data_IF_615562681215
#
_entry.id   IF_615562681215
#
_cell.length_a   1.000
_cell.length_b   1.000
_cell.length_c   1.000
_cell.angle_alpha   90.00
_cell.angle_beta   90.00
_cell.angle_gamma   90.00
#
_symmetry.space_group_name_H-M   'P 1'
#
loop_
_entity.id
_entity.type
_entity.pdbx_description
1 polymer ?
#
# COMPACT_ATOMS: atom_id res chain seq x y z
N UNK A 1 -13.11 6.86 -8.25
CA UNK A 1 -12.78 6.77 -6.45
C UNK A 1 -11.52 7.83 -6.18
N UNK A 2 -11.03 8.46 -5.30
CA UNK A 2 -9.76 9.23 -4.94
C UNK A 2 -9.28 8.29 -3.59
N UNK A 3 -7.54 7.99 -3.57
CA UNK A 3 -7.97 6.99 -3.05
C UNK A 3 -7.63 7.51 -1.02
N UNK A 4 -8.48 6.71 -0.25
CA UNK A 4 -8.46 7.48 1.27
C UNK A 4 -7.40 7.10 2.33
N UNK A 5 -7.17 8.26 3.17
CA UNK A 5 -5.99 8.40 3.64
C UNK A 5 -6.88 7.78 5.49
N UNK A 6 -6.62 6.53 5.58
CA UNK A 6 -7.03 6.30 6.92
C UNK A 6 -6.53 6.63 7.75
N UNK A 7 -5.23 6.69 8.47
CA UNK A 7 -4.61 6.90 9.54
C UNK A 7 -3.10 7.77 8.89
N UNK A 8 -2.75 8.51 10.35
CA UNK A 8 -1.55 9.12 10.13
C UNK A 8 -0.49 8.61 11.35
N UNK A 9 1.09 8.54 11.18
CA UNK A 9 1.67 8.54 12.47
C UNK A 9 2.87 8.47 12.65
N UNK A 10 4.07 8.96 13.35
CA UNK A 10 5.10 8.99 13.10
C UNK A 10 6.07 8.23 14.04
N UNK A 11 6.91 7.91 13.55
CA UNK A 11 8.16 6.52 13.72
C UNK A 11 9.75 7.12 13.74
N UNK A 12 10.17 7.28 15.31
CA UNK A 12 11.41 7.94 15.14
C UNK A 12 12.86 6.49 14.71
N UNK A 13 13.51 7.08 13.91
CA UNK A 13 14.39 5.76 13.62
C UNK A 13 15.84 6.52 13.44
N UNK A 14 17.02 6.27 12.79
CA UNK A 14 18.26 6.48 12.83
C UNK A 14 18.63 7.85 12.44
N UNK A 15 17.83 7.77 11.00
CA UNK A 15 18.30 9.01 10.25
C UNK A 15 16.96 10.30 10.95
N UNK A 16 16.38 10.16 12.11
CA UNK A 16 14.94 10.94 12.26
C UNK A 16 13.96 10.26 12.24
N UNK A 17 12.64 11.08 12.38
CA UNK A 17 11.66 11.57 12.32
C UNK A 17 10.82 11.10 11.05
N UNK A 18 10.20 10.07 10.96
CA UNK A 18 9.28 9.54 9.87
C UNK A 18 7.82 9.48 9.92
N UNK A 19 7.13 10.17 8.93
CA UNK A 19 5.86 10.43 8.50
C UNK A 19 5.21 8.84 7.74
N UNK A 20 4.16 8.35 8.46
CA UNK A 20 3.44 7.24 8.07
C UNK A 20 2.36 7.29 8.01
N UNK A 21 2.05 7.52 6.36
CA UNK A 21 0.18 7.58 6.09
C UNK A 21 -0.15 5.82 5.74
N UNK A 22 -1.37 6.07 6.52
CA UNK A 22 -2.11 4.07 6.06
C UNK A 22 -3.40 4.64 5.14
N UNK A 23 -3.70 3.88 3.88
CA UNK A 23 -4.44 3.75 2.61
C UNK A 23 -4.99 2.56 2.59
N UNK A 24 -6.17 2.34 2.20
CA UNK A 24 -6.28 1.44 1.41
C UNK A 24 -5.37 0.31 0.63
N UNK A 25 -5.81 -0.84 0.70
CA UNK A 25 -4.75 -1.56 0.05
C UNK A 25 -5.56 -1.45 -1.93
N UNK A 26 -4.64 -1.33 -2.55
CA UNK A 26 -4.53 -1.29 -3.90
C UNK A 26 -3.45 -2.00 -4.78
N UNK A 27 -4.25 -1.99 -5.77
CA UNK A 27 -3.11 -3.28 -6.45
C UNK A 27 -2.17 -1.98 -7.90
N UNK A 28 -1.90 -2.54 -8.72
CA UNK A 28 -1.04 -1.76 -9.46
C UNK A 28 -1.61 -0.85 -10.47
N UNK A 29 -0.65 -0.14 -10.94
CA UNK A 29 -1.15 1.76 -11.60
C UNK A 29 -1.27 0.94 -13.04
N UNK A 30 -1.93 1.78 -13.14
CA UNK A 30 -2.38 1.47 -14.51
C UNK A 30 -0.99 1.56 -16.21
N UNK A 31 0.20 2.17 -15.61
CA UNK A 31 1.47 2.14 -16.38
C UNK A 31 2.06 0.61 -16.42
N UNK A 32 1.26 -0.38 -15.35
CA UNK A 32 2.28 -1.78 -15.69
C UNK A 32 1.35 -2.71 -16.30
N UNK A 33 0.00 -2.42 -16.49
CA UNK A 33 -0.66 -3.30 -17.70
C UNK A 33 -0.32 -2.78 -18.95
N UNK A 34 -0.23 -1.31 -18.89
CA UNK A 34 0.07 -1.22 -20.69
C UNK A 34 1.57 -1.78 -21.05
N UNK A 35 2.36 -1.54 -19.94
CA UNK A 35 3.48 -2.21 -20.41
C UNK A 35 3.51 -3.89 -20.79
N UNK A 36 2.72 -4.80 -19.80
CA UNK A 36 2.41 -5.81 -19.99
C UNK A 36 1.29 -5.81 -21.43
N UNK A 37 0.63 -4.88 -21.70
CA UNK A 37 -0.09 -5.36 -23.05
C UNK A 37 0.94 -5.33 -24.18
N UNK A 38 2.44 -4.74 -24.45
CA UNK A 38 3.39 -4.85 -25.02
C UNK A 38 2.67 -2.88 -25.91
N UNK A 39 2.59 -1.95 -24.80
CA UNK A 39 1.89 -1.10 -25.74
C UNK A 39 0.60 -1.24 -26.67
N UNK A 40 0.24 -2.17 -26.97
CA UNK A 40 -0.95 -2.64 -27.85
C UNK A 40 -2.19 -1.99 -27.11
N UNK A 41 -2.53 -1.07 -26.13
CA UNK A 41 -3.84 -0.55 -25.38
C UNK A 41 -4.50 -1.34 -24.80
N UNK A 42 -5.65 -1.05 -24.29
CA UNK A 42 -6.18 -1.89 -22.93
C UNK A 42 -7.43 -1.98 -24.07
N UNK A 43 -8.35 -3.05 -23.78
CA UNK A 43 -9.81 -3.17 -24.73
C UNK A 43 -10.46 -2.06 -24.21
N UNK A 44 -11.41 -1.63 -25.39
CA UNK A 44 -12.43 -0.07 -25.13
C UNK A 44 -13.28 -0.02 -24.39
N UNK A 45 -14.41 -1.40 -23.93
CA UNK A 45 -15.11 -1.14 -23.01
C UNK A 45 -13.87 -0.95 -21.61
N UNK A 46 -12.86 -1.47 -21.25
CA UNK A 46 -11.75 -1.22 -19.86
C UNK A 46 -11.71 0.21 -19.83
N UNK A 47 -11.23 0.70 -21.04
CA UNK A 47 -10.77 2.00 -21.18
C UNK A 47 -11.91 3.22 -20.60
N UNK A 48 -13.05 2.67 -21.38
CA UNK A 48 -13.93 3.53 -21.37
C UNK A 48 -14.97 3.87 -19.69
N UNK A 49 -14.93 2.23 -18.81
CA UNK A 49 -14.66 2.36 -17.30
C UNK A 49 -14.07 3.09 -16.72
N UNK A 50 -12.25 2.80 -17.26
CA UNK A 50 -11.44 3.55 -16.13
C UNK A 50 -11.77 5.15 -16.39
N UNK A 51 -11.68 5.30 -17.19
CA UNK A 51 -11.58 7.45 -17.80
C UNK A 51 -12.91 7.54 -17.07
N UNK A 52 -13.89 6.95 -17.27
CA UNK A 52 -15.71 7.41 -16.31
C UNK A 52 -15.18 7.11 -14.99
N UNK A 53 -14.44 6.54 -14.06
CA UNK A 53 -14.21 6.55 -12.68
C UNK A 53 -13.35 7.67 -12.70
N UNK A 54 -11.79 7.84 -13.52
CA UNK A 54 -10.89 8.92 -13.04
C UNK A 54 -11.66 9.98 -13.32
N UNK A 55 -12.81 10.61 -13.86
CA UNK A 55 -13.52 12.07 -14.33
C UNK A 55 -14.16 12.33 -13.25
N UNK A 56 -15.18 11.23 -12.40
CA UNK A 56 -15.55 11.26 -11.67
C UNK A 56 -14.84 11.24 -9.94
N UNK A 57 -13.66 10.71 -9.85
CA UNK A 57 -12.69 11.27 -9.01
C UNK A 57 -12.21 12.83 -9.27
N UNK A 58 -11.79 12.87 -10.57
CA UNK A 58 -11.89 14.52 -10.49
C UNK A 58 -13.12 15.57 -10.08
N UNK A 59 -14.08 15.39 -10.75
CA UNK A 59 -15.41 15.84 -10.39
C UNK A 59 -15.20 16.14 -8.78
N UNK A 60 -15.10 15.21 -8.26
CA UNK A 60 -15.08 15.24 -6.60
C UNK A 60 -13.96 15.96 -6.26
N UNK A 61 -12.77 16.27 -6.50
CA UNK A 61 -11.92 16.81 -6.23
C UNK A 61 -11.93 18.45 -6.36
N UNK A 62 -12.45 18.45 -7.62
CA UNK A 62 -12.74 19.91 -8.11
C UNK A 62 -14.22 20.87 -7.69
N UNK A 63 -14.63 19.91 -7.67
CA UNK A 63 -16.41 20.53 -7.14
C UNK A 63 -16.69 20.06 -5.87
N UNK A 64 -16.04 19.50 -5.10
CA UNK A 64 -16.50 19.49 -3.83
C UNK A 64 -14.97 19.83 -2.45
N UNK A 65 -13.89 19.60 -3.34
CA UNK A 65 -12.59 19.92 -2.59
C UNK A 65 -12.11 21.02 -2.84
N UNK A 66 -12.15 21.50 -4.17
CA UNK A 66 -11.09 22.93 -4.87
C UNK A 66 -9.91 22.46 -4.83
N UNK A 67 -9.36 21.41 -5.16
CA UNK A 67 -8.03 20.77 -5.30
C UNK A 67 -7.92 20.15 -6.87
N UNK A 68 -6.58 21.06 -7.22
CA UNK A 68 -6.41 20.75 -8.91
C UNK A 68 -5.57 19.89 -8.31
N UNK A 69 -5.03 18.34 -9.21
CA UNK A 69 -4.11 16.99 -8.95
C UNK A 69 -3.01 17.04 -9.32
N UNK A 70 -3.17 18.04 -10.62
CA UNK A 70 -1.75 18.59 -11.48
C UNK A 70 -1.38 17.48 -12.78
N UNK A 71 -1.09 16.01 -11.73
CA UNK A 71 -0.26 14.77 -12.42
C UNK A 71 -1.21 13.89 -12.90
N UNK A 72 -2.25 14.00 -13.36
CA UNK A 72 -3.04 12.97 -13.92
C UNK A 72 -2.15 12.12 -15.10
N UNK A 73 -2.21 11.03 -14.75
CA UNK A 73 -0.97 9.81 -15.62
C UNK A 73 -1.62 8.35 -15.25
N UNK A 74 -0.78 7.75 -15.96
CA UNK A 74 -1.37 6.32 -15.93
C UNK A 74 -0.57 5.81 -14.78
N UNK A 75 0.86 6.13 -14.11
CA UNK A 75 1.04 5.73 -13.17
C UNK A 75 0.50 6.07 -11.24
N UNK A 76 -0.31 7.54 -11.58
CA UNK A 76 -0.89 8.06 -10.83
C UNK A 76 -2.09 7.13 -10.15
N UNK A 77 -2.88 6.16 -11.59
CA UNK A 77 -4.18 5.74 -11.52
C UNK A 77 -3.77 4.04 -10.97
N UNK A 78 -4.29 4.00 -9.46
CA UNK A 78 -4.20 2.27 -9.34
C UNK A 78 -5.64 1.53 -9.44
N UNK A 79 -5.73 0.32 -9.62
CA UNK A 79 -6.19 -0.65 -10.20
C UNK A 79 -6.90 -0.98 -8.62
N UNK A 80 -8.09 -1.56 -8.00
CA UNK A 80 -8.27 -2.39 -6.84
C UNK A 80 -8.16 -3.92 -7.10
N UNK A 81 -7.80 -4.52 -6.18
CA UNK A 81 -7.70 -6.05 -6.21
C UNK A 81 -8.47 -6.38 -5.21
N UNK A 82 -8.86 -7.71 -5.12
CA UNK A 82 -10.16 -8.42 -4.65
C UNK A 82 -8.89 -9.13 -3.18
N UNK A 83 -10.20 -9.24 -2.21
CA UNK A 83 -9.82 -9.63 -0.75
C UNK A 83 -8.43 -11.04 -1.04
N UNK A 84 -9.35 -12.21 -1.70
CA UNK A 84 -8.63 -13.31 -2.27
C UNK A 84 -7.33 -12.79 -2.79
N UNK A 85 -6.67 -12.11 -3.38
CA UNK A 85 -5.39 -11.75 -3.49
C UNK A 85 -4.72 -11.15 -2.55
N UNK A 86 -5.18 -10.04 -2.10
CA UNK A 86 -4.46 -9.60 -0.68
C UNK A 86 -4.54 -10.91 -0.28
N UNK A 87 -5.07 -11.71 1.01
CA UNK A 87 -5.35 -12.60 1.71
C UNK A 87 -3.96 -13.85 1.13
N UNK A 88 -4.30 -14.21 -0.42
CA UNK A 88 -2.83 -14.53 -0.89
C UNK A 88 -1.02 -14.16 -0.50
N UNK A 89 -1.23 -12.79 -1.12
CA UNK A 89 -0.37 -12.15 -0.47
C UNK A 89 0.09 -12.02 1.00
N UNK A 90 -0.75 -11.90 1.69
CA UNK A 90 -0.63 -11.77 2.95
C UNK A 90 0.41 -13.55 3.37
N UNK A 91 -0.61 -14.37 3.38
CA UNK A 91 -0.02 -15.77 3.42
C UNK A 91 1.27 -16.37 3.19
N UNK A 92 1.72 -15.69 1.98
CA UNK A 92 2.95 -16.10 0.82
C UNK A 92 4.39 -14.94 2.08
N UNK A 93 4.30 -13.59 2.13
CA UNK A 93 4.41 -13.41 2.75
C UNK A 93 5.11 -13.79 4.31
N UNK A 94 3.94 -14.72 4.40
CA UNK A 94 3.81 -15.17 6.07
C UNK A 94 4.82 -16.82 6.06
N UNK A 95 5.28 -17.15 4.69
CA UNK A 95 5.96 -18.24 4.64
C UNK A 95 7.11 -17.82 4.58
N UNK A 96 7.25 -16.60 3.76
CA UNK A 96 8.80 -16.45 3.90
C UNK A 96 9.24 -15.92 4.81
N UNK A 97 8.77 -15.15 5.87
CA UNK A 97 9.16 -14.78 7.10
C UNK A 97 9.57 -16.09 7.93
N UNK A 98 8.63 -17.63 8.03
CA UNK A 98 9.17 -18.54 8.64
C UNK A 98 10.02 -19.11 7.66
N UNK A 99 10.56 -19.18 6.69
CA UNK A 99 11.73 -19.78 5.76
C UNK A 99 12.82 -19.07 6.07
N UNK A 100 12.87 -17.96 6.62
CA UNK A 100 14.09 -16.75 6.11
C UNK A 100 14.69 -16.77 4.43
N UNK A 101 13.39 -16.89 3.44
CA UNK A 101 14.18 -16.84 1.99
C UNK A 101 13.61 -15.27 1.67
N UNK A 102 14.93 -14.82 0.95
CA UNK A 102 14.52 -13.19 0.79
C UNK A 102 13.38 -13.37 -0.05
N UNK A 103 13.03 -11.82 -0.02
CA UNK A 103 10.95 -11.71 -0.48
C UNK A 103 11.19 -11.81 -2.02
N UNK A 104 10.33 -11.95 -2.90
CA UNK A 104 10.37 -12.32 -4.37
C UNK A 104 9.99 -11.19 -5.12
N UNK A 105 10.39 -9.64 -4.55
CA UNK A 105 10.16 -9.16 -5.45
C UNK A 105 10.82 -7.93 -4.83
N UNK A 106 11.56 -6.77 -5.93
CA UNK A 106 12.29 -6.28 -5.73
C UNK A 106 11.34 -4.80 -5.46
N UNK A 107 10.43 -5.17 -5.50
CA UNK A 107 9.62 -3.62 -5.16
C UNK A 107 10.46 -3.10 -3.62
N UNK A 108 10.84 -2.03 -3.73
CA UNK A 108 11.84 -1.16 -3.38
C UNK A 108 12.00 -1.71 -1.68
N UNK A 109 13.04 -2.82 -1.08
CA UNK A 109 13.50 -3.00 -0.14
C UNK A 109 13.37 -2.07 1.09
N UNK A 110 12.61 -2.23 2.24
CA UNK A 110 12.94 -1.43 3.11
C UNK A 110 14.25 -0.92 3.42
N UNK A 111 14.72 0.63 2.77
CA UNK A 111 15.65 0.60 3.69
C UNK A 111 15.88 1.25 5.11
N UNK A 112 14.84 0.65 6.13
CA UNK A 112 14.32 0.82 6.93
C UNK A 112 16.00 -0.08 8.07
N UNK A 113 16.52 0.62 8.73
CA UNK A 113 17.93 -0.60 9.60
C UNK A 113 16.67 -1.83 10.11
N UNK A 114 17.34 -2.84 9.32
CA UNK A 114 16.83 -4.13 10.30
C UNK A 114 17.16 -4.09 11.92
N UNK A 115 16.61 -4.61 12.54
CA UNK A 115 16.48 -4.16 14.31
C UNK A 115 17.73 -5.30 14.67
N UNK A 116 18.90 -5.11 15.41
CA UNK A 116 19.83 -5.76 15.31
C UNK A 116 19.39 -6.75 16.16
N UNK A 117 19.99 -8.41 16.58
CA UNK A 117 19.46 -9.38 17.60
C UNK A 117 19.67 -8.66 18.82
N UNK A 118 18.88 -8.24 19.92
CA UNK A 118 19.58 -7.79 20.74
C UNK A 118 19.62 -9.04 21.52
N UNK A 119 21.11 -9.21 22.48
CA UNK A 119 21.84 -9.38 23.30
C UNK A 119 20.43 -9.51 24.68
N UNK A 120 20.67 -10.72 25.38
CA UNK A 120 19.73 -10.86 26.26
C UNK A 120 19.92 -10.09 27.51
N UNK A 121 19.11 -8.89 27.69
CA UNK A 121 19.00 -7.58 29.06
C UNK A 121 17.78 -8.36 29.78
N UNK A 122 17.51 -8.42 31.15
CA UNK A 122 16.30 -8.72 31.97
C UNK A 122 15.13 -7.54 32.12
N UNK A 123 14.11 -8.37 31.82
CA UNK A 123 12.85 -7.84 31.68
C UNK A 123 12.62 -5.93 32.51
N UNK A 124 12.46 -5.21 31.40
CA UNK A 124 11.95 -4.47 32.17
C UNK A 124 10.80 -3.99 30.48
N UNK A 125 9.25 -3.57 31.12
CA UNK A 125 8.74 -3.16 29.64
C UNK A 125 8.67 -2.69 29.01
N UNK A 126 9.10 -3.71 27.62
CA UNK A 126 9.56 -2.71 26.41
C UNK A 126 8.28 -3.10 25.88
N UNK A 127 7.68 -2.16 25.46
CA UNK A 127 6.16 -1.75 24.13
C UNK A 127 6.49 -2.69 22.98
N UNK A 128 6.44 -3.80 23.20
CA UNK A 128 6.56 -4.11 21.49
C UNK A 128 5.83 -3.90 20.46
N UNK A 129 6.64 -2.60 19.66
CA UNK A 129 5.99 -2.14 18.63
C UNK A 129 5.69 -3.27 17.58
N UNK A 130 4.38 -3.61 17.79
CA UNK A 130 4.00 -4.69 16.40
C UNK A 130 4.07 -4.35 14.76
N UNK A 131 4.59 -4.88 14.15
CA UNK A 131 4.88 -4.62 12.98
C UNK A 131 3.77 -4.04 12.20
N UNK A 132 4.14 -3.11 11.79
CA UNK A 132 3.53 -1.88 10.50
C UNK A 132 1.96 -3.04 10.31
N UNK A 133 2.09 -4.53 9.31
CA UNK A 133 1.52 -5.06 9.34
C UNK A 133 0.16 -5.92 10.43
N UNK A 134 1.12 -6.47 11.34
CA UNK A 134 0.13 -6.62 12.31
C UNK A 134 -0.80 -5.79 12.91
N UNK A 135 -0.59 -3.87 12.60
CA UNK A 135 -1.07 -2.81 13.09
C UNK A 135 -2.61 -2.62 12.06
N UNK A 136 -2.16 -2.75 10.78
CA UNK A 136 -2.71 -2.54 10.02
C UNK A 136 -4.34 -3.93 9.93
N UNK A 137 -3.61 -5.18 9.92
CA UNK A 137 -4.52 -6.51 9.92
C UNK A 137 -4.92 -6.35 10.87
N UNK A 138 -4.85 -5.67 12.13
CA UNK A 138 -5.25 -5.87 13.35
C UNK A 138 -6.62 -4.68 13.58
N UNK A 139 -6.38 -3.75 12.68
CA UNK A 139 -7.52 -2.30 12.87
C UNK A 139 -8.50 -3.18 11.66
N UNK A 140 -7.90 -3.38 10.22
CA UNK A 140 -9.00 -4.14 9.61
C UNK A 140 -10.00 -5.13 10.48
N UNK A 141 -9.49 -6.00 11.71
CA UNK A 141 -10.40 -7.18 12.26
C UNK A 141 -11.26 -6.27 12.93
N UNK A 142 -11.11 -5.10 14.04
CA UNK A 142 -12.01 -4.69 14.88
C UNK A 142 -12.94 -3.56 14.01
N UNK A 143 -12.48 -3.16 12.89
CA UNK A 143 -13.58 -2.33 11.79
C UNK A 143 -14.75 -3.71 11.57
N UNK A 144 -15.20 -4.98 11.61
CA UNK A 144 -15.95 -5.89 11.00
C UNK A 144 -16.72 -6.71 12.25
N UNK A 145 -16.69 -5.84 13.46
CA UNK A 145 -17.77 -5.71 14.44
C UNK A 145 -18.46 -4.46 14.79
#
# INVERSE_FOLDING_TARGET
>A
MVVQLLDDFKISGVNGTHICMVFEVLGHHLLKWIIKSNYQGLPLPCVKKIIQQVLQGLDYLHTKCRIIHTDIKPENILLSVNEQYIRRLAAEATEWQRSGAPPPSGSAVSTAPQPKPKSRVPLARIRHSRSMVERVVRQKLIAME
#
